data_IF_709381236517
#
_entry.id   IF_709381236517
#
_cell.length_a   1.000
_cell.length_b   1.000
_cell.length_c   1.000
_cell.angle_alpha   90.00
_cell.angle_beta   90.00
_cell.angle_gamma   90.00
#
_symmetry.space_group_name_H-M   'P 1'
#
loop_
_entity.id
_entity.type
_entity.pdbx_description
1 polymer ?
#
# COMPACT_ATOMS: atom_id res chain seq x y z
N UNK A 1 23.98 -17.61 -12.31
CA UNK A 1 23.35 -18.37 -11.73
C UNK A 1 21.69 -18.20 -11.57
N UNK A 2 20.58 -18.75 -12.40
CA UNK A 2 19.36 -19.09 -12.64
C UNK A 2 19.01 -19.06 -11.32
N UNK A 3 17.99 -18.43 -10.43
CA UNK A 3 16.70 -18.33 -9.99
C UNK A 3 15.92 -19.05 -10.05
N UNK A 4 15.53 -20.09 -10.32
CA UNK A 4 14.26 -20.53 -11.06
C UNK A 4 13.22 -20.75 -9.91
N UNK A 5 12.39 -19.64 -9.26
CA UNK A 5 11.40 -19.43 -8.37
C UNK A 5 10.80 -17.97 -8.45
N UNK A 6 9.21 -18.13 -9.56
CA UNK A 6 8.66 -16.67 -9.37
C UNK A 6 8.39 -16.21 -8.02
N UNK A 7 9.40 -15.66 -7.77
CA UNK A 7 9.00 -14.60 -6.59
C UNK A 7 8.27 -13.43 -6.86
N UNK A 8 8.99 -12.67 -7.96
CA UNK A 8 8.22 -11.65 -8.96
C UNK A 8 8.98 -11.31 -9.91
N UNK A 9 8.59 -10.08 -10.76
CA UNK A 9 9.32 -9.54 -11.71
C UNK A 9 9.87 -8.34 -11.54
N UNK A 10 11.27 -8.27 -11.61
CA UNK A 10 11.71 -6.66 -11.85
C UNK A 10 11.49 -6.22 -13.02
N UNK A 11 10.72 -5.01 -13.01
CA UNK A 11 10.37 -4.27 -14.18
C UNK A 11 11.64 -3.40 -14.38
N UNK A 12 12.13 -3.03 -13.28
CA UNK A 12 13.41 -1.93 -13.42
C UNK A 12 13.69 -2.13 -12.13
N UNK A 13 15.41 -1.33 -12.34
CA UNK A 13 16.62 -1.55 -11.32
C UNK A 13 16.83 -2.73 -11.33
N UNK A 14 17.04 -2.88 -9.81
CA UNK A 14 17.60 -4.15 -9.13
C UNK A 14 19.18 -4.29 -9.17
N UNK A 15 19.31 -3.30 -9.32
CA UNK A 15 21.36 -3.63 -9.52
C UNK A 15 21.93 -1.61 -8.44
N UNK A 16 23.11 -2.26 -8.58
CA UNK A 16 23.91 -0.93 -7.61
C UNK A 16 24.10 0.13 -8.56
N UNK A 17 24.07 1.41 -8.19
CA UNK A 17 24.61 2.30 -9.21
C UNK A 17 25.95 2.70 -8.63
N UNK A 18 26.72 2.46 -9.82
CA UNK A 18 28.28 2.76 -9.89
C UNK A 18 28.72 2.05 -9.26
N UNK A 19 30.14 2.40 -8.99
CA UNK A 19 31.29 1.52 -8.57
C UNK A 19 31.29 2.01 -7.04
N UNK A 20 31.52 3.28 -6.42
CA UNK A 20 31.82 3.57 -4.89
C UNK A 20 30.56 4.13 -4.67
N UNK A 21 30.79 4.16 -3.50
CA UNK A 21 29.22 4.52 -2.57
C UNK A 21 28.16 3.09 -2.62
N UNK A 22 27.12 3.68 -1.62
CA UNK A 22 25.81 2.65 -1.49
C UNK A 22 24.77 2.97 -2.24
N UNK A 23 24.69 2.97 -3.03
CA UNK A 23 23.51 3.38 -4.20
C UNK A 23 23.02 2.27 -4.83
N UNK A 24 22.02 2.47 -5.07
CA UNK A 24 20.80 1.45 -5.42
C UNK A 24 19.94 1.90 -6.29
N UNK A 25 19.57 1.42 -7.82
CA UNK A 25 18.80 1.71 -8.84
C UNK A 25 17.48 1.82 -8.02
N UNK A 26 16.37 2.66 -8.49
CA UNK A 26 14.73 2.75 -8.20
C UNK A 26 14.55 1.52 -8.91
N UNK A 27 13.68 0.64 -8.07
CA UNK A 27 13.17 -0.52 -8.39
C UNK A 27 11.68 -1.10 -8.25
N UNK A 28 11.37 -2.07 -9.45
CA UNK A 28 9.97 -1.82 -9.09
C UNK A 28 10.00 -3.49 -9.83
N UNK A 29 8.89 -3.95 -8.14
CA UNK A 29 9.08 -5.93 -8.20
C UNK A 29 7.59 -5.79 -8.80
N UNK A 30 7.16 -6.46 -10.08
CA UNK A 30 5.64 -6.53 -10.31
C UNK A 30 5.70 -8.48 -9.92
N UNK A 31 4.27 -8.58 -9.81
CA UNK A 31 3.44 -9.87 -9.39
C UNK A 31 4.29 -10.90 -8.16
N UNK A 32 4.47 -9.88 -7.45
CA UNK A 32 5.13 -10.59 -6.00
C UNK A 32 4.34 -11.67 -5.62
N UNK A 33 4.54 -12.12 -4.90
CA UNK A 33 4.00 -13.88 -4.51
C UNK A 33 3.68 -13.03 -3.08
N UNK A 34 2.34 -13.38 -2.24
CA UNK A 34 2.04 -13.28 -1.08
C UNK A 34 2.41 -13.62 0.09
N UNK A 35 2.61 -15.03 -0.32
CA UNK A 35 3.32 -16.30 0.53
C UNK A 35 4.93 -15.73 0.69
N UNK A 36 5.36 -14.75 0.13
CA UNK A 36 7.21 -14.67 0.45
C UNK A 36 6.74 -13.44 1.17
N UNK A 37 8.46 -13.45 2.27
CA UNK A 37 8.63 -12.38 2.98
C UNK A 37 8.56 -10.87 2.62
N UNK A 38 9.16 -11.05 1.29
CA UNK A 38 9.17 -9.70 0.20
C UNK A 38 8.11 -8.88 0.32
N UNK A 39 7.01 -9.80 0.22
CA UNK A 39 5.56 -8.96 0.50
C UNK A 39 4.73 -8.54 1.70
N UNK A 40 5.58 -8.74 2.60
CA UNK A 40 5.33 -9.19 3.76
C UNK A 40 5.95 -8.03 4.72
N UNK A 41 7.25 -8.28 4.54
CA UNK A 41 7.88 -6.98 5.38
C UNK A 41 8.32 -5.59 4.57
N UNK A 42 8.55 -4.89 5.46
CA UNK A 42 9.26 -3.33 4.81
C UNK A 42 10.22 -3.72 4.18
N UNK A 43 10.58 -2.73 3.21
CA UNK A 43 11.55 -3.39 2.63
C UNK A 43 12.47 -1.17 2.48
N UNK A 44 13.69 -1.08 3.23
CA UNK A 44 13.94 0.22 3.22
C UNK A 44 14.81 0.28 1.71
N UNK A 45 14.49 1.29 1.25
CA UNK A 45 14.97 1.89 0.03
C UNK A 45 14.13 1.74 -1.17
N UNK A 46 14.48 2.30 -2.14
CA UNK A 46 13.83 3.18 -3.29
C UNK A 46 13.23 1.57 -3.91
N UNK A 47 12.26 0.94 -3.46
CA UNK A 47 12.21 -0.50 -3.75
C UNK A 47 10.69 -0.02 -4.08
N UNK A 48 9.56 -0.10 -5.27
CA UNK A 48 8.51 -0.54 -4.86
C UNK A 48 7.57 -1.82 -5.71
N UNK A 49 6.62 -2.44 -4.47
CA UNK A 49 6.55 -3.73 -4.45
C UNK A 49 4.42 -3.88 -5.53
N UNK A 50 4.65 -4.21 -6.20
CA UNK A 50 3.30 -4.47 -6.86
C UNK A 50 2.39 -5.46 -6.63
N UNK A 51 1.46 -5.69 -5.92
CA UNK A 51 0.92 -6.80 -5.54
C UNK A 51 -0.65 -6.64 -6.32
N UNK A 52 -1.61 -7.32 -7.41
CA UNK A 52 -2.61 -7.38 -7.90
C UNK A 52 -3.75 -7.57 -6.93
N UNK A 53 -4.74 -7.11 -7.03
CA UNK A 53 -6.05 -7.60 -6.42
C UNK A 53 -7.57 -7.19 -7.39
N UNK A 54 -8.48 -8.47 -7.15
CA UNK A 54 -9.43 -9.21 -8.27
C UNK A 54 -10.75 -8.17 -7.40
N UNK A 55 -11.17 -8.61 -5.74
CA UNK A 55 -11.73 -8.13 -5.55
C UNK A 55 -11.59 -7.67 -4.07
N UNK A 56 -12.82 -6.54 -3.45
CA UNK A 56 -12.41 -6.21 -2.74
C UNK A 56 -12.32 -6.42 -1.33
N UNK A 57 -12.46 -7.90 -1.49
CA UNK A 57 -12.27 -9.07 -0.05
C UNK A 57 -10.78 -9.47 -0.15
N UNK A 58 -10.89 -9.52 -1.05
CA UNK A 58 -9.17 -10.17 -1.68
C UNK A 58 -8.15 -8.79 -1.15
N UNK A 59 -8.91 -7.56 -1.68
CA UNK A 59 -7.83 -6.49 -1.09
C UNK A 59 -7.67 -6.52 0.18
N UNK A 60 -8.68 -6.63 0.90
CA UNK A 60 -9.06 -6.19 2.22
C UNK A 60 -8.12 -7.31 3.24
N UNK A 61 -7.91 -8.81 2.65
CA UNK A 61 -7.32 -9.46 3.05
C UNK A 61 -5.57 -9.51 2.59
N UNK A 62 -4.97 -8.89 1.90
CA UNK A 62 -4.09 -8.52 1.63
C UNK A 62 -3.49 -7.12 2.57
N UNK A 63 -4.31 -6.71 2.88
CA UNK A 63 -4.10 -5.49 3.30
C UNK A 63 -3.91 -5.95 4.97
N UNK A 64 -4.85 -6.08 5.68
CA UNK A 64 -4.97 -6.91 7.39
C UNK A 64 -4.47 -7.23 7.59
N UNK A 65 -2.67 -6.73 7.62
CA UNK A 65 -1.63 -7.18 8.16
C UNK A 65 -1.42 -6.51 10.01
N UNK A 66 -1.70 -7.43 10.79
CA UNK A 66 -2.38 -6.74 12.64
C UNK A 66 -1.30 -5.93 12.61
N UNK A 67 -0.38 -5.13 12.32
CA UNK A 67 0.65 -4.40 13.21
C UNK A 67 1.39 -3.35 11.47
N UNK A 68 0.56 -2.81 11.00
CA UNK A 68 1.08 -2.02 10.59
C UNK A 68 0.77 -0.18 10.88
N UNK A 69 1.51 0.63 11.45
CA UNK A 69 1.24 1.78 11.83
C UNK A 69 1.43 2.83 10.38
N UNK A 70 1.86 2.05 9.50
CA UNK A 70 2.61 3.01 8.10
C UNK A 70 0.75 3.74 7.34
N UNK A 71 0.88 4.77 6.75
CA UNK A 71 0.18 5.16 6.12
C UNK A 71 -0.40 4.66 5.37
N UNK A 72 -1.89 4.59 4.34
CA UNK A 72 -1.98 4.08 3.25
C UNK A 72 -2.92 4.82 2.59
N UNK A 73 -2.31 5.19 0.90
CA UNK A 73 -3.28 5.87 0.41
C UNK A 73 -4.48 4.91 -0.30
N UNK A 74 -5.34 5.45 -0.60
CA UNK A 74 -6.61 5.15 -1.45
C UNK A 74 -6.80 5.84 -2.69
N UNK A 75 -6.96 5.29 -4.15
CA UNK A 75 -7.08 5.94 -5.02
C UNK A 75 -8.02 5.37 -5.83
N UNK A 76 -9.33 5.90 -5.96
CA UNK A 76 -10.20 5.59 -6.48
C UNK A 76 -11.19 6.78 -6.69
N UNK A 77 -11.95 6.95 -7.74
CA UNK A 77 -12.94 7.80 -7.57
C UNK A 77 -14.48 7.81 -6.38
N UNK A 78 -14.79 6.32 -6.29
CA UNK A 78 -15.51 5.77 -6.07
C UNK A 78 -15.73 6.18 -4.93
N UNK A 79 -16.59 7.12 -4.00
CA UNK A 79 -16.36 7.44 -2.27
C UNK A 79 -17.01 6.12 -1.49
N UNK A 80 -18.17 5.02 -1.97
CA UNK A 80 -18.21 4.19 -1.30
C UNK A 80 -17.23 3.11 -1.27
N UNK A 81 -16.50 2.92 -2.15
CA UNK A 81 -15.50 1.96 -2.00
C UNK A 81 -14.88 2.72 -0.71
N UNK A 82 -13.82 3.94 -0.94
CA UNK A 82 -13.12 4.47 0.03
C UNK A 82 -13.69 4.43 1.54
N UNK A 83 -14.96 4.49 1.95
CA UNK A 83 -15.83 4.85 2.40
C UNK A 83 -15.90 3.03 3.78
N UNK A 84 -15.99 2.42 2.61
CA UNK A 84 -16.11 0.38 2.99
C UNK A 84 -14.74 0.28 3.52
N UNK A 85 -13.59 0.80 2.89
CA UNK A 85 -12.17 0.77 2.93
C UNK A 85 -11.77 1.02 3.99
N UNK A 86 -11.74 1.89 4.34
CA UNK A 86 -11.36 2.93 5.93
C UNK A 86 -12.66 2.63 6.81
N UNK A 87 -12.99 2.05 6.81
CA UNK A 87 -13.65 1.19 8.39
C UNK A 87 -13.43 -0.19 8.08
N UNK A 88 -12.86 -1.05 7.57
CA UNK A 88 -12.28 -2.65 7.95
C UNK A 88 -11.00 -2.26 8.01
N UNK A 89 -9.81 -1.35 7.07
CA UNK A 89 -8.82 -1.24 7.66
C UNK A 89 -8.11 -0.96 9.00
N UNK A 90 -7.11 -1.66 9.55
CA UNK A 90 -6.51 -0.99 10.36
C UNK A 90 -4.83 -0.55 10.54
N UNK A 91 -5.20 0.83 9.62
CA UNK A 91 -4.19 1.26 9.85
C UNK A 91 -4.08 2.93 10.91
N UNK A 92 -2.83 3.39 10.57
CA UNK A 92 -2.71 4.77 11.39
C UNK A 92 -3.52 5.73 10.80
N UNK A 93 -2.75 6.16 9.28
CA UNK A 93 -3.51 7.13 8.35
C UNK A 93 -4.18 6.57 7.36
N UNK A 94 -5.40 7.28 7.06
CA UNK A 94 -5.58 6.86 5.15
C UNK A 94 -5.91 8.10 4.58
N UNK A 95 -5.80 7.98 3.47
CA UNK A 95 -5.75 9.67 2.60
C UNK A 95 -5.92 9.07 1.26
N UNK A 96 -7.25 9.78 0.82
CA UNK A 96 -7.86 9.44 -0.35
C UNK A 96 -7.51 10.82 -1.33
N UNK A 97 -7.02 10.64 -2.66
CA UNK A 97 -6.74 11.78 -3.41
C UNK A 97 -8.02 12.53 -4.41
N UNK A 98 -8.91 11.41 -4.71
CA UNK A 98 -9.72 11.71 -5.99
C UNK A 98 -11.00 12.28 -5.13
N UNK A 99 -11.77 11.73 -4.16
CA UNK A 99 -12.78 11.91 -4.01
C UNK A 99 -13.17 12.60 -2.26
N UNK A 100 -13.85 12.77 -2.13
CA UNK A 100 -14.24 13.77 -0.88
C UNK A 100 -15.36 12.52 -0.57
N UNK A 101 -14.48 12.25 0.53
CA UNK A 101 -15.13 11.20 1.91
C UNK A 101 -16.31 11.55 2.57
N UNK A 102 -17.21 11.09 2.61
CA UNK A 102 -18.59 11.46 4.18
C UNK A 102 -18.84 11.05 5.51
N UNK A 103 -18.07 11.29 6.26
CA UNK A 103 -18.27 10.60 7.53
C UNK A 103 -19.05 11.28 8.67
N UNK A 104 -20.41 11.02 8.38
CA UNK A 104 -21.59 11.52 9.26
C UNK A 104 -21.84 12.82 8.45
N UNK A 105 -22.46 13.66 9.35
CA UNK A 105 -22.85 15.08 8.73
C UNK A 105 -22.02 16.06 8.31
N UNK A 106 -20.68 15.82 7.98
CA UNK A 106 -19.58 15.95 7.58
C UNK A 106 -18.64 15.94 6.58
N UNK A 107 -18.97 16.62 5.46
CA UNK A 107 -18.10 15.95 4.12
C UNK A 107 -16.60 16.45 4.24
N UNK A 108 -15.64 15.57 4.47
CA UNK A 108 -14.21 15.36 4.32
C UNK A 108 -13.31 15.53 3.10
N UNK A 109 -12.84 16.91 3.15
CA UNK A 109 -11.90 17.32 2.27
C UNK A 109 -10.63 16.48 1.42
N UNK A 110 -10.00 16.87 0.41
CA UNK A 110 -9.44 15.86 -0.15
C UNK A 110 -8.07 15.56 -0.09
N UNK A 111 -7.70 15.71 1.52
CA UNK A 111 -6.05 15.07 2.05
C UNK A 111 -6.55 14.46 2.73
N UNK A 112 -7.89 13.98 3.88
CA UNK A 112 -8.03 14.01 4.96
C UNK A 112 -7.83 12.37 5.79
N UNK A 113 -6.89 12.48 6.70
CA UNK A 113 -6.54 11.43 7.38
C UNK A 113 -7.42 10.34 8.28
N UNK A 114 -7.42 9.15 7.88
CA UNK A 114 -8.65 8.33 8.48
C UNK A 114 -7.71 7.67 9.49
N UNK A 115 -8.11 8.46 10.74
CA UNK A 115 -7.91 7.60 12.15
C UNK A 115 -8.79 6.55 12.24
N UNK A 116 -8.17 5.03 11.99
CA UNK A 116 -9.14 3.90 12.46
C UNK A 116 -9.35 3.09 14.30
N UNK A 117 -8.76 3.86 14.58
CA UNK A 117 -8.89 3.12 16.09
C UNK A 117 -10.14 4.07 17.01
N UNK A 118 -10.70 4.83 16.76
CA UNK A 118 -11.96 5.39 17.47
C UNK A 118 -12.41 7.06 16.89
N UNK A 119 -13.50 7.12 16.91
CA UNK A 119 -13.77 8.64 16.66
C UNK A 119 -13.04 9.32 17.71
N UNK A 120 -12.24 10.21 17.31
CA UNK A 120 -11.54 11.58 17.74
C UNK A 120 -11.63 12.51 16.59
N UNK A 121 -12.58 13.53 16.51
CA UNK A 121 -12.89 14.44 15.81
C UNK A 121 -11.36 15.59 16.08
N UNK A 122 -10.60 15.70 15.13
CA UNK A 122 -9.63 16.57 15.31
C UNK A 122 -10.43 18.01 14.36
#
# INVERSE_FOLDING_TARGET
LAFSSFECFIITGGKKWGDRGHYVLPTVLAEVDESTTLAREEVIGPIMKVIRFETMEDLLQKTSVKHNFLPTAIMTRDADKVNHIAKKLRHGAIWNKWCNVRNGSNTIHKLDTFNTRNSIKI
#
